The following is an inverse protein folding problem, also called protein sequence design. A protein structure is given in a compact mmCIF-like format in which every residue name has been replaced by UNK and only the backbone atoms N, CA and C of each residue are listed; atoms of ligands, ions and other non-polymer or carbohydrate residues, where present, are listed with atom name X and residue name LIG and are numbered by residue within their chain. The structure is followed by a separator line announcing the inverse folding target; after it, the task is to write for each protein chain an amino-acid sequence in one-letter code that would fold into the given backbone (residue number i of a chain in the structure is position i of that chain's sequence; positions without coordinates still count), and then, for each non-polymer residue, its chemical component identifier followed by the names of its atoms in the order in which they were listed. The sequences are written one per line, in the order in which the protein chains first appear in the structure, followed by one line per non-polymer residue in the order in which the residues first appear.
data_IF_111966650864
#
_entry.id   IF_111966650864
#
_cell.length_a   1.000
_cell.length_b   1.000
_cell.length_c   1.000
_cell.angle_alpha   90.00
_cell.angle_beta   90.00
_cell.angle_gamma   90.00
#
_symmetry.space_group_name_H-M   'P 1'
#
loop_
_entity.id
_entity.type
_entity.pdbx_description
1 polymer ?
#
# COMPACT_ATOMS: atom_id res chain seq x y z
N UNK A 1 -9.53 19.89 5.88
CA UNK A 1 -8.48 19.00 5.06
C UNK A 1 -9.67 17.73 3.95
N UNK A 2 -8.65 18.09 3.10
CA UNK A 2 -8.98 17.42 1.79
C UNK A 2 -9.13 15.91 1.32
N UNK A 3 -9.84 15.48 2.28
CA UNK A 3 -9.89 13.82 2.21
C UNK A 3 -10.56 13.40 0.62
N UNK A 4 -10.22 13.57 -0.09
CA UNK A 4 -10.62 12.68 -1.34
C UNK A 4 -11.15 11.20 -0.97
N UNK A 5 -12.39 11.00 -1.54
CA UNK A 5 -12.95 9.70 -1.38
C UNK A 5 -12.15 8.66 -1.20
N UNK A 6 -12.18 7.76 -0.59
CA UNK A 6 -11.53 6.60 -0.38
C UNK A 6 -12.32 5.48 -1.50
N UNK A 7 -11.92 5.36 -2.68
CA UNK A 7 -12.98 3.97 -3.57
C UNK A 7 -12.90 3.07 -2.53
N UNK A 8 -13.89 2.40 -2.22
CA UNK A 8 -13.69 0.96 -1.71
C UNK A 8 -13.13 -0.08 -1.78
N UNK A 9 -12.66 -1.19 -1.19
CA UNK A 9 -12.41 -2.60 -2.22
C UNK A 9 -12.83 -3.11 -2.83
N UNK A 10 -14.13 -3.30 -2.93
CA UNK A 10 -15.51 -3.80 -3.84
C UNK A 10 -14.98 -2.84 -5.19
N UNK A 11 -14.78 -1.16 -5.10
CA UNK A 11 -15.10 -0.48 -5.95
C UNK A 11 -13.90 -0.66 -7.01
N UNK A 12 -12.30 -0.63 -6.26
CA UNK A 12 -11.21 -1.09 -6.43
C UNK A 12 -11.33 -2.37 -7.59
N UNK A 13 -12.01 -3.29 -6.76
CA UNK A 13 -11.91 -4.75 -7.42
C UNK A 13 -12.48 -4.66 -8.77
N UNK A 14 -13.63 -4.21 -8.77
CA UNK A 14 -14.43 -3.43 -10.55
C UNK A 14 -13.76 -2.81 -11.53
N UNK A 15 -12.83 -1.34 -10.63
CA UNK A 15 -12.35 -1.13 -11.53
C UNK A 15 -11.15 -1.82 -11.99
N UNK A 16 -9.93 -2.33 -11.76
CA UNK A 16 -8.92 -3.26 -12.02
C UNK A 16 -9.22 -4.16 -13.35
N UNK A 17 -10.50 -4.34 -13.59
CA UNK A 17 -10.69 -5.34 -14.35
C UNK A 17 -10.70 -4.90 -15.99
N UNK A 18 -10.74 -3.63 -15.86
CA UNK A 18 -10.54 -2.98 -17.53
C UNK A 18 -8.85 -2.26 -17.61
N UNK A 19 -8.08 -2.74 -17.12
CA UNK A 19 -7.06 -2.23 -16.91
C UNK A 19 -5.84 -3.36 -17.47
N UNK A 20 -5.20 -2.36 -18.60
CA UNK A 20 -4.13 -3.49 -19.02
C UNK A 20 -3.45 -4.45 -17.73
N UNK A 21 -2.52 -5.38 -17.95
CA UNK A 21 -1.98 -6.32 -16.67
C UNK A 21 -0.83 -5.39 -16.53
N UNK A 22 0.22 -4.28 -17.58
CA UNK A 22 1.09 -3.54 -16.83
C UNK A 22 0.55 -2.28 -16.20
N UNK A 23 -0.39 -1.67 -16.09
CA UNK A 23 -0.52 -1.17 -15.21
C UNK A 23 -1.29 -1.55 -13.72
N UNK A 24 -1.69 -2.86 -14.25
CA UNK A 24 -2.02 -3.46 -12.78
C UNK A 24 -1.01 -4.00 -11.87
N UNK A 25 0.61 -4.10 -12.53
CA UNK A 25 1.75 -4.44 -12.32
C UNK A 25 2.30 -2.80 -11.88
N UNK A 26 2.20 -1.79 -12.52
CA UNK A 26 2.74 -0.23 -12.08
C UNK A 26 1.57 0.40 -10.82
N UNK A 27 0.50 -0.29 -10.54
CA UNK A 27 -0.19 0.45 -9.53
C UNK A 27 0.17 -0.29 -8.19
N UNK A 28 0.73 -1.95 -8.60
CA UNK A 28 1.21 -2.41 -7.88
C UNK A 28 2.17 -1.58 -6.75
N UNK A 29 3.36 -1.39 -7.82
CA UNK A 29 4.70 -0.68 -7.62
C UNK A 29 4.66 0.44 -6.66
N UNK A 30 3.46 1.08 -7.55
CA UNK A 30 3.01 2.69 -6.38
C UNK A 30 2.41 2.15 -5.32
N UNK A 31 1.66 0.96 -5.02
CA UNK A 31 1.38 0.89 -3.50
C UNK A 31 2.40 0.38 -2.62
N UNK A 32 3.19 -0.26 -3.32
CA UNK A 32 4.31 -1.02 -2.71
C UNK A 32 5.54 0.29 -2.06
N UNK A 33 5.94 1.10 -2.65
CA UNK A 33 6.69 2.43 -2.64
C UNK A 33 5.45 3.00 -1.39
N UNK A 34 4.30 3.27 -1.57
CA UNK A 34 4.14 4.00 -0.29
C UNK A 34 3.82 3.52 1.09
N UNK A 35 3.61 2.19 0.80
CA UNK A 35 3.90 1.27 1.92
C UNK A 35 5.65 1.69 2.62
N UNK A 36 6.31 1.31 1.41
CA UNK A 36 7.93 1.43 2.31
C UNK A 36 8.52 2.64 2.96
N UNK A 37 7.80 4.17 2.05
CA UNK A 37 7.88 5.30 2.40
C UNK A 37 7.00 5.54 3.97
N UNK A 38 5.72 4.77 3.92
CA UNK A 38 4.32 4.69 5.32
C UNK A 38 5.56 4.13 6.54
N UNK A 39 6.10 3.45 6.38
CA UNK A 39 7.19 2.04 6.82
C UNK A 39 7.88 3.14 8.03
N UNK A 40 9.15 3.45 6.94
CA UNK A 40 10.43 4.34 7.12
C UNK A 40 9.25 5.50 7.87
N UNK A 41 8.67 6.57 8.01
CA UNK A 41 8.22 7.13 8.32
C UNK A 41 7.28 6.73 9.75
N UNK A 42 6.89 5.87 10.03
CA UNK A 42 6.75 4.85 11.63
C UNK A 42 8.25 4.72 12.42
N UNK A 43 8.72 4.29 11.57
CA UNK A 43 10.40 4.04 12.48
C UNK A 43 10.52 5.51 13.20
N UNK A 44 10.47 6.89 12.17
CA UNK A 44 10.80 8.07 12.75
C UNK A 44 10.32 8.37 13.70
N UNK A 45 8.94 7.91 14.17
CA UNK A 45 7.79 7.92 14.95
C UNK A 45 7.74 7.49 16.34
N UNK A 46 8.63 6.25 16.40
CA UNK A 46 8.57 5.25 17.18
C UNK A 46 9.24 5.88 18.15
N UNK A 47 10.26 6.82 18.56
CA UNK A 47 10.74 6.90 19.66
C UNK A 47 10.06 8.29 20.22
N UNK A 48 9.20 9.00 19.57
CA UNK A 48 8.40 10.25 20.03
C UNK A 48 7.22 9.62 21.05
N UNK A 49 6.63 8.47 20.10
CA UNK A 49 5.73 7.53 20.72
C UNK A 49 6.20 6.60 22.19
N UNK A 50 7.53 6.21 21.92
CA UNK A 50 7.85 5.72 23.19
C UNK A 50 8.04 6.73 24.27
N UNK A 51 8.19 7.77 24.66
CA UNK A 51 8.74 8.95 25.25
C UNK A 51 7.21 9.19 25.39
N UNK A 52 5.88 8.63 25.30
CA UNK A 52 4.86 9.16 25.63
C UNK A 52 3.69 10.15 25.06
N UNK A 53 4.46 10.61 23.17
CA UNK A 53 3.35 11.61 22.36
C UNK A 53 2.64 10.65 22.01
N UNK A 54 0.99 10.74 22.28
CA UNK A 54 -0.02 10.01 22.29
C UNK A 54 -0.71 10.73 20.66
N UNK A 55 -0.28 11.60 19.64
CA UNK A 55 -0.08 12.21 18.28
C UNK A 55 0.91 11.62 17.71
N UNK A 56 2.38 11.30 17.89
CA UNK A 56 2.71 10.15 17.16
C UNK A 56 2.63 8.52 17.29
N UNK A 57 1.80 8.65 18.76
CA UNK A 57 1.12 6.73 18.66
C UNK A 57 0.04 6.79 17.65
N UNK A 58 -0.70 7.92 17.41
CA UNK A 58 -2.14 7.95 17.08
C UNK A 58 -1.80 7.73 15.28
N UNK A 59 -1.10 8.71 15.20
CA UNK A 59 -0.51 8.51 13.75
C UNK A 59 0.15 7.50 13.23
N UNK A 60 1.06 7.07 13.97
CA UNK A 60 1.34 5.10 13.35
C UNK A 60 0.54 4.28 13.48
N UNK A 61 -0.34 3.83 14.30
CA UNK A 61 -1.94 3.66 14.24
C UNK A 61 -2.56 3.58 13.08
N UNK A 62 -3.24 5.03 12.48
CA UNK A 62 -3.42 5.28 11.41
C UNK A 62 -2.82 5.03 9.84
N UNK A 63 -1.69 4.86 10.19
CA UNK A 63 -0.34 4.77 9.11
C UNK A 63 -1.10 2.90 8.92
N UNK A 64 -0.66 2.59 9.36
CA UNK A 64 -0.70 0.84 9.92
C UNK A 64 -2.27 0.39 8.89
N UNK A 65 -3.45 1.31 9.56
CA UNK A 65 -4.92 1.00 8.98
C UNK A 65 -4.55 0.74 7.27
N UNK A 66 -3.82 2.35 7.02
CA UNK A 66 -3.78 2.70 5.46
C UNK A 66 -2.80 1.78 5.13
N UNK A 67 -1.83 1.19 5.36
CA UNK A 67 -0.48 0.20 4.92
C UNK A 67 -1.97 -0.89 4.54
N UNK A 68 -2.22 -1.47 5.60
CA UNK A 68 -3.49 -2.75 5.16
C UNK A 68 -4.09 -2.88 4.15
N UNK A 69 -5.08 -1.32 4.06
CA UNK A 69 -5.49 -1.34 3.02
C UNK A 69 -4.74 -0.89 1.40
N UNK A 70 -3.96 -0.73 1.49
CA UNK A 70 -2.73 -0.93 0.21
C UNK A 70 -2.33 -1.95 0.29
N UNK A 71 -2.13 -2.76 0.88
CA UNK A 71 -1.64 -4.54 1.33
C UNK A 71 -2.94 -5.20 0.63
N UNK A 72 -4.14 -4.63 1.01
CA UNK A 72 -5.73 -5.77 0.54
C UNK A 72 -5.58 -5.60 -1.02
N UNK A 73 -5.40 -4.21 -0.88
CA UNK A 73 -5.56 -3.40 -2.70
C UNK A 73 -4.12 -4.21 -3.89
N UNK A 74 -3.37 -4.63 -3.59
CA UNK A 74 -2.21 -5.36 -3.77
C UNK A 74 -2.93 -7.14 -4.13
N UNK A 75 -3.26 -7.39 -2.95
CA UNK A 75 -4.00 -8.97 -3.00
C UNK A 75 -5.19 -9.13 -4.56
N UNK A 76 -6.05 -7.74 -4.50
CA UNK A 76 -6.77 -7.89 -5.54
C UNK A 76 -5.91 -7.61 -6.93
N UNK A 77 -4.77 -6.54 -7.25
CA UNK A 77 -3.97 -6.48 -8.39
C UNK A 77 -3.54 -8.12 -8.88
N UNK A 78 -2.93 -8.92 -7.93
CA UNK A 78 -2.47 -10.19 -8.00
C UNK A 78 -3.76 -11.08 -8.27
N UNK A 79 -4.60 -11.06 -7.66
CA UNK A 79 -5.61 -12.00 -8.10
C UNK A 79 -6.27 -12.18 -9.39
N UNK A 80 -6.36 -10.75 -9.64
CA UNK A 80 -6.60 -10.55 -10.94
C UNK A 80 -5.56 -10.56 -12.21
N UNK A 81 -4.48 -10.20 -11.95
CA UNK A 81 -3.30 -10.77 -12.90
C UNK A 81 -3.25 -12.36 -12.81
N UNK A 82 -3.08 -13.36 -12.02
CA UNK A 82 -3.01 -14.84 -11.97
C UNK A 82 -4.39 -14.78 -12.43
N UNK A 83 -5.69 -14.42 -12.54
CA UNK A 83 -6.99 -14.95 -13.16
C UNK A 83 -7.35 -14.71 -14.58
N UNK A 84 -6.20 -13.85 -15.12
CA UNK A 84 -5.71 -13.67 -16.40
C UNK A 84 -5.14 -14.68 -16.91
N UNK A 85 -4.78 -15.51 -16.07
CA UNK A 85 -3.63 -16.70 -16.58
C UNK A 85 -1.89 -16.18 -16.77
N UNK A 86 -1.91 -14.96 -16.38
CA UNK A 86 -0.50 -14.34 -16.38
C UNK A 86 0.09 -14.49 -15.29
N UNK A 87 1.92 -14.29 -14.96
CA UNK A 87 2.02 -14.42 -13.94
C UNK A 87 2.32 -13.07 -12.90
N UNK A 88 1.92 -13.40 -11.51
CA UNK A 88 2.66 -12.45 -10.72
C UNK A 88 4.09 -12.24 -10.26
N UNK A 89 4.40 -11.05 -10.88
CA UNK A 89 6.24 -10.96 -10.34
C UNK A 89 5.62 -9.81 -9.23
N UNK A 90 6.60 -10.70 -8.30
CA UNK A 90 6.67 -9.91 -6.84
C UNK A 90 8.06 -9.14 -6.92
N UNK A 91 8.08 -7.77 -7.14
CA UNK A 91 8.73 -7.06 -7.38
C UNK A 91 9.16 -6.34 -5.50
N UNK A 92 9.98 -7.14 -5.00
CA UNK A 92 10.10 -6.66 -3.65
C UNK A 92 10.82 -5.46 -3.62
N UNK A 93 10.90 -4.57 -3.08
CA UNK A 93 12.05 -3.13 -3.03
C UNK A 93 13.14 -3.68 -2.87
N UNK A 94 13.72 -3.28 -3.98
CA UNK A 94 15.53 -3.43 -4.02
C UNK A 94 15.81 -2.97 -2.98
N UNK A 95 16.60 -3.33 -1.72
CA UNK A 95 17.01 -2.68 -1.03
C UNK A 95 18.13 -1.90 -1.54
N UNK A 96 17.89 -0.27 -0.43
CA UNK A 96 18.60 0.66 -1.60
C UNK A 96 20.23 0.14 -1.29
N UNK A 97 21.11 0.27 -1.96
CA UNK A 97 22.16 -0.34 -1.80
C UNK A 97 22.93 0.93 -1.09
N UNK A 98 23.10 0.49 0.05
CA UNK A 98 24.32 1.35 1.13
C UNK A 98 25.14 1.63 0.26
#
# INVERSE_FOLDING_TARGET
SATAPYISLEEFAVAIKDLPVASLHAKAAELRNSIYHMTRSNSQLEPFAAEGDAECADAMRENVEVMQRMRDRIGLLKAEVEGRGMMWVDEEPRPAAD
#
